data_IF_638217043105
#
_entry.id   IF_638217043105
#
_cell.length_a   1.000
_cell.length_b   1.000
_cell.length_c   1.000
_cell.angle_alpha   90.00
_cell.angle_beta   90.00
_cell.angle_gamma   90.00
#
_symmetry.space_group_name_H-M   'P 1'
#
loop_
_entity.id
_entity.type
_entity.pdbx_description
1 polymer ?
#
# COMPACT_ATOMS: atom_id res chain seq x y z
N UNK A 1 11.63 10.41 9.12
CA UNK A 1 10.35 11.75 9.18
C UNK A 1 9.01 10.80 8.80
N UNK A 2 8.77 10.97 10.16
CA UNK A 2 7.29 10.39 10.53
C UNK A 2 6.14 11.09 9.54
N UNK A 3 5.49 10.94 8.71
CA UNK A 3 4.90 11.60 7.45
C UNK A 3 3.48 11.59 8.31
N UNK A 4 2.74 12.71 9.36
CA UNK A 4 1.56 12.58 10.24
C UNK A 4 0.63 12.63 8.88
N UNK A 5 -0.19 11.73 9.32
CA UNK A 5 -1.41 11.39 8.34
C UNK A 5 -2.46 12.37 7.87
N UNK A 6 -2.31 13.69 9.07
CA UNK A 6 -2.91 15.02 8.85
C UNK A 6 -2.84 15.80 8.24
N UNK A 7 -1.48 15.83 7.36
CA UNK A 7 -0.95 16.61 6.37
C UNK A 7 -0.77 16.30 5.03
N UNK A 8 -1.41 14.26 4.64
CA UNK A 8 -1.11 13.87 3.43
C UNK A 8 -2.50 14.46 2.61
N UNK A 9 -4.32 14.31 3.20
CA UNK A 9 -5.09 14.69 2.12
C UNK A 9 -6.13 15.43 2.86
N UNK A 10 -6.48 16.57 2.06
CA UNK A 10 -7.36 17.30 3.18
C UNK A 10 -8.80 16.29 3.47
N UNK A 11 -9.04 15.54 2.44
CA UNK A 11 -9.68 14.27 2.30
C UNK A 11 -9.32 13.15 1.93
N UNK A 12 -9.42 12.07 3.00
CA UNK A 12 -9.47 10.70 2.67
C UNK A 12 -11.04 10.22 2.62
N UNK A 13 -11.11 9.26 1.33
CA UNK A 13 -12.47 8.46 1.27
C UNK A 13 -12.27 7.30 1.63
N UNK A 14 -11.30 6.27 1.11
CA UNK A 14 -10.94 5.02 1.33
C UNK A 14 -9.30 4.76 2.61
N UNK A 15 -9.78 4.03 3.43
CA UNK A 15 -8.63 3.40 4.68
C UNK A 15 -8.62 1.79 4.28
N UNK A 16 -7.15 1.61 4.02
CA UNK A 16 -6.92 0.47 3.83
C UNK A 16 -5.99 -0.33 4.96
N UNK A 17 -6.57 -1.50 5.39
CA UNK A 17 -6.08 -1.62 6.52
C UNK A 17 -5.01 -3.22 6.03
N UNK A 18 -3.74 -3.27 6.12
CA UNK A 18 -2.90 -3.95 5.54
C UNK A 18 -2.03 -3.42 4.97
N UNK A 19 -0.73 -3.99 4.32
CA UNK A 19 -0.09 -3.38 3.16
C UNK A 19 0.36 -5.16 2.52
N UNK A 20 -0.69 -5.91 2.43
CA UNK A 20 -0.55 -7.67 1.38
C UNK A 20 -0.73 -7.41 0.47
N UNK A 21 -0.52 -8.47 -0.41
CA UNK A 21 -0.58 -8.36 -2.13
C UNK A 21 -2.13 -8.00 -2.29
N UNK A 22 -3.20 -8.20 -1.48
CA UNK A 22 -4.78 -7.59 -1.60
C UNK A 22 -4.56 -6.29 -1.90
N UNK A 23 -4.28 -5.44 -0.67
CA UNK A 23 -3.76 -4.45 -0.79
C UNK A 23 -3.60 -3.86 -1.91
N UNK A 24 -2.25 -4.71 -2.45
CA UNK A 24 -1.13 -3.74 -3.38
C UNK A 24 -1.99 -4.10 -4.79
N UNK A 25 -2.82 -4.98 -4.85
CA UNK A 25 -3.66 -5.33 -6.13
C UNK A 25 -4.88 -4.22 -6.18
N UNK A 26 -5.36 -3.59 -5.08
CA UNK A 26 -6.57 -2.87 -4.83
C UNK A 26 -5.63 -1.30 -4.99
N UNK A 27 -4.89 -1.31 -4.81
CA UNK A 27 -4.30 0.10 -4.74
C UNK A 27 -3.37 0.63 -6.44
N UNK A 28 -2.91 -1.07 -6.86
CA UNK A 28 -2.61 -0.59 -8.11
C UNK A 28 -4.01 -0.34 -9.40
N UNK A 29 -4.90 -1.14 -8.83
CA UNK A 29 -6.06 -1.19 -9.44
C UNK A 29 -6.93 0.18 -9.49
N UNK A 30 -7.18 1.26 -8.09
CA UNK A 30 -7.66 2.26 -8.39
C UNK A 30 -6.67 3.10 -9.16
N UNK A 31 -5.45 3.02 -8.63
CA UNK A 31 -4.68 3.93 -9.69
C UNK A 31 -4.50 3.93 -11.25
N UNK A 32 -4.73 2.44 -11.63
CA UNK A 32 -4.89 2.85 -13.17
C UNK A 32 -6.11 2.85 -13.67
N UNK A 33 -7.44 2.50 -13.11
CA UNK A 33 -8.62 2.32 -13.53
C UNK A 33 -9.41 3.39 -12.92
N UNK A 34 -9.13 4.12 -11.39
CA UNK A 34 -9.88 5.43 -11.02
C UNK A 34 -8.79 6.44 -10.88
N UNK A 35 -8.15 7.37 -11.56
CA UNK A 35 -7.51 7.92 -11.52
C UNK A 35 -7.79 9.59 -10.67
N UNK A 36 -9.56 9.35 -10.29
CA UNK A 36 -9.80 10.60 -9.22
C UNK A 36 -9.58 9.90 -7.63
N UNK A 37 -9.32 8.96 -7.61
CA UNK A 37 -9.09 8.79 -6.23
C UNK A 37 -7.47 8.71 -6.20
N UNK A 38 -6.65 9.53 -6.71
CA UNK A 38 -5.36 9.71 -7.13
C UNK A 38 -5.33 10.44 -5.34
N UNK A 39 -4.25 9.91 -4.49
CA UNK A 39 -4.10 11.08 -3.35
C UNK A 39 -5.61 10.68 -2.23
N UNK A 40 -6.46 10.28 -2.32
CA UNK A 40 -7.44 10.31 -1.54
C UNK A 40 -7.98 8.80 -1.13
N UNK A 41 -6.79 7.90 -0.79
CA UNK A 41 -6.78 6.86 0.15
C UNK A 41 -5.48 6.82 0.94
N UNK A 42 -5.69 5.88 1.94
CA UNK A 42 -4.15 5.80 2.51
C UNK A 42 -4.30 3.97 2.85
N UNK A 43 -2.80 3.47 2.87
CA UNK A 43 -2.85 2.08 3.64
C UNK A 43 -1.86 2.20 4.77
N UNK A 44 -2.70 1.06 5.60
CA UNK A 44 -2.09 1.20 7.29
C UNK A 44 -1.15 0.14 7.23
N UNK A 45 -0.08 0.07 7.58
CA UNK A 45 0.39 -1.15 8.19
C UNK A 45 1.42 -0.93 9.62
N UNK A 46 0.65 -1.69 10.43
CA UNK A 46 0.85 -1.87 12.04
C UNK A 46 2.57 -2.42 12.37
N UNK A 47 3.45 -2.88 11.16
CA UNK A 47 4.17 -3.08 11.24
C UNK A 47 5.83 -2.27 10.59
N UNK A 48 5.29 -1.52 9.81
CA UNK A 48 5.72 0.23 8.86
C UNK A 48 6.86 -0.35 8.02
N UNK A 49 7.27 -1.80 8.52
CA UNK A 49 8.20 -2.47 7.26
C UNK A 49 7.54 -3.33 6.04
N UNK A 50 6.21 -3.29 5.69
CA UNK A 50 5.38 -4.12 4.92
C UNK A 50 6.84 -4.51 3.61
N UNK A 51 7.74 -3.42 2.78
CA UNK A 51 8.28 -3.85 2.21
C UNK A 51 9.53 -4.55 2.65
N UNK A 52 10.49 -4.47 3.93
CA UNK A 52 11.26 -5.30 4.30
C UNK A 52 10.80 -6.76 4.47
N UNK A 53 9.78 -6.56 5.15
CA UNK A 53 8.81 -8.16 5.05
C UNK A 53 8.58 -8.60 4.03
N UNK A 54 7.73 -8.72 2.59
CA UNK A 54 8.10 -8.86 1.68
C UNK A 54 8.93 -9.40 1.10
N UNK A 55 10.18 -8.57 0.73
CA UNK A 55 11.46 -8.82 0.39
C UNK A 55 11.87 -10.33 1.02
N UNK A 56 11.94 -10.51 2.43
CA UNK A 56 12.46 -11.71 2.97
C UNK A 56 11.16 -12.60 2.40
N UNK A 57 10.20 -12.20 2.52
CA UNK A 57 9.45 -13.61 1.87
C UNK A 57 9.47 -13.91 0.47
N UNK A 58 10.01 -12.90 -0.38
CA UNK A 58 9.88 -13.55 -1.69
C UNK A 58 11.53 -13.91 -1.82
N UNK A 59 12.46 -13.38 -1.24
CA UNK A 59 13.64 -14.38 -0.79
C UNK A 59 13.66 -15.65 -0.46
N UNK A 60 12.69 -16.14 0.97
CA UNK A 60 12.55 -16.96 1.65
C UNK A 60 11.76 -18.29 0.28
N UNK A 61 10.83 -17.33 -0.22
CA UNK A 61 9.72 -18.82 -1.42
C UNK A 61 10.74 -18.76 -2.83
N UNK A 62 12.07 -18.04 -3.17
CA UNK A 62 12.60 -17.98 -4.61
C UNK A 62 11.65 -17.22 -5.23
N UNK A 63 10.84 -16.46 -5.03
CA UNK A 63 9.94 -15.54 -6.34
C UNK A 63 10.32 -14.23 -6.68
N UNK A 64 11.27 -14.52 -7.40
CA UNK A 64 11.54 -13.11 -8.51
C UNK A 64 10.75 -11.74 -8.89
N UNK A 65 9.22 -11.90 -8.48
CA UNK A 65 8.02 -10.50 -8.90
C UNK A 65 6.61 -11.28 -8.68
N UNK A 66 5.70 -10.74 -8.21
CA UNK A 66 5.06 -10.88 -8.32
C UNK A 66 4.21 -11.54 -10.07
N UNK A 67 3.93 -12.24 -10.21
CA UNK A 67 2.91 -12.38 -11.37
C UNK A 67 1.02 -11.77 -11.52
#
# INVERSE_FOLDING_TARGET
>A
MDTNPSELASQIDLAIIGAGPHAFTLVTHLLQKRQTMRGRFLVFDPSGAWMSRWQQQFAALDIPHLR
#
